data_IF_008843751182
#
_entry.id   IF_008843751182
#
_cell.length_a   1.000
_cell.length_b   1.000
_cell.length_c   1.000
_cell.angle_alpha   90.00
_cell.angle_beta   90.00
_cell.angle_gamma   90.00
#
_symmetry.space_group_name_H-M   'P 1'
#
loop_
_entity.id
_entity.type
_entity.pdbx_description
1 polymer ?
#
# COMPACT_ATOMS: atom_id res chain seq x y z
N UNK A 1 -12.90 -3.94 18.77
CA UNK A 1 -11.66 -3.86 17.61
C UNK A 1 -10.76 -2.23 17.73
N UNK A 2 -9.81 -2.83 17.97
CA UNK A 2 -8.20 -1.83 17.57
C UNK A 2 -8.44 -1.52 16.27
N UNK A 3 -8.35 0.17 16.41
CA UNK A 3 -7.88 0.79 14.66
C UNK A 3 -6.80 0.12 14.03
N UNK A 4 -7.12 -0.07 12.79
CA UNK A 4 -5.77 -0.39 11.87
C UNK A 4 -4.92 0.86 12.11
N UNK A 5 -3.57 1.22 12.19
CA UNK A 5 -3.15 2.29 12.18
C UNK A 5 -2.98 2.72 10.27
N UNK A 6 -2.71 3.81 10.20
CA UNK A 6 -2.43 3.85 8.61
C UNK A 6 -1.41 5.23 8.22
N UNK A 7 -0.57 4.95 7.68
CA UNK A 7 0.20 6.01 7.56
C UNK A 7 0.44 6.37 6.02
N UNK A 8 0.33 7.53 5.57
CA UNK A 8 0.49 8.30 4.41
C UNK A 8 2.14 8.33 4.05
N UNK A 9 2.48 7.55 3.01
CA UNK A 9 3.99 8.22 2.67
C UNK A 9 3.81 8.97 1.28
N UNK A 10 4.46 10.21 1.73
CA UNK A 10 4.63 11.49 1.04
C UNK A 10 5.89 12.00 0.70
N UNK A 11 6.03 12.99 -0.54
CA UNK A 11 7.59 13.43 -0.96
C UNK A 11 7.11 13.56 -2.29
N UNK A 12 8.47 14.65 -2.39
CA UNK A 12 8.67 14.79 -4.07
C UNK A 12 8.77 13.50 -4.69
N UNK A 13 8.89 13.59 -6.24
CA UNK A 13 9.60 12.77 -7.02
C UNK A 13 11.17 12.29 -6.44
N UNK A 14 11.58 11.59 -6.82
CA UNK A 14 12.93 10.74 -6.48
C UNK A 14 13.42 11.10 -5.44
N UNK A 15 12.16 11.09 -4.19
CA UNK A 15 12.96 11.44 -2.65
C UNK A 15 13.04 9.90 -2.12
N UNK A 16 12.64 8.72 -2.83
CA UNK A 16 13.03 7.41 -2.35
C UNK A 16 11.69 6.47 -2.03
N UNK A 17 10.93 7.17 -1.82
CA UNK A 17 9.17 6.60 -1.56
C UNK A 17 9.22 5.07 -1.25
N UNK A 18 9.41 4.18 -3.21
CA UNK A 18 9.33 3.28 -3.41
C UNK A 18 10.14 2.57 -2.63
N UNK A 19 11.55 2.79 -2.72
CA UNK A 19 12.75 2.41 -2.27
C UNK A 19 12.60 2.02 -0.80
N UNK A 20 12.07 3.12 0.12
CA UNK A 20 11.27 3.05 1.76
C UNK A 20 9.93 2.00 1.62
N UNK A 21 9.53 1.31 0.57
CA UNK A 21 8.51 0.99 0.62
C UNK A 21 8.76 -0.55 0.41
N UNK A 22 9.79 -0.96 -0.23
CA UNK A 22 10.05 -1.74 -0.67
C UNK A 22 11.00 -2.45 0.72
N UNK A 23 11.85 -1.70 1.14
CA UNK A 23 12.79 -2.06 2.27
C UNK A 23 11.76 -2.01 3.61
N UNK A 24 10.72 -1.44 3.77
CA UNK A 24 9.78 -1.82 4.76
C UNK A 24 8.42 -3.39 4.44
N UNK A 25 8.45 -3.33 3.32
CA UNK A 25 7.82 -5.23 2.91
C UNK A 25 9.12 -6.20 2.87
N UNK A 26 10.24 -6.00 2.59
CA UNK A 26 11.40 -6.76 2.91
C UNK A 26 11.32 -7.30 4.30
N UNK A 27 11.58 -6.20 5.04
CA UNK A 27 11.65 -5.89 6.50
C UNK A 27 10.23 -6.24 7.28
N UNK A 28 8.96 -6.60 7.13
CA UNK A 28 8.21 -6.58 7.64
C UNK A 28 7.84 -7.54 9.10
N UNK A 29 8.94 -8.85 9.67
CA UNK A 29 8.72 -9.20 10.46
C UNK A 29 7.95 -9.80 10.98
N UNK A 30 7.23 -10.49 10.25
CA UNK A 30 5.80 -11.32 10.41
C UNK A 30 4.82 -10.19 10.23
N UNK A 31 5.03 -8.65 10.37
CA UNK A 31 3.95 -7.76 10.36
C UNK A 31 3.35 -8.39 8.86
N UNK A 32 1.98 -8.04 9.00
CA UNK A 32 1.14 -8.04 7.56
C UNK A 32 0.52 -6.49 7.20
N UNK A 33 0.82 -5.95 5.96
CA UNK A 33 0.77 -4.57 5.88
C UNK A 33 -0.41 -5.00 4.30
N UNK A 34 -0.93 -4.04 4.29
CA UNK A 34 -1.68 -3.47 3.29
C UNK A 34 -1.14 -2.16 2.54
N UNK A 35 -0.83 -2.51 1.07
CA UNK A 35 -0.17 -0.97 0.59
C UNK A 35 -1.29 -0.62 -0.60
N UNK A 36 -1.40 0.74 -0.62
CA UNK A 36 -1.70 1.10 -1.77
C UNK A 36 -1.28 2.09 -2.70
N UNK A 37 -0.62 1.92 -3.92
CA UNK A 37 -0.28 3.21 -3.77
C UNK A 37 -1.14 4.28 -5.28
N UNK A 38 -0.95 4.99 -4.48
CA UNK A 38 -1.45 6.40 -5.58
C UNK A 38 -0.34 6.90 -6.15
N UNK A 39 0.11 6.20 -7.38
CA UNK A 39 1.08 6.75 -8.42
C UNK A 39 0.74 6.38 -9.76
N UNK A 40 1.37 7.29 -10.49
CA UNK A 40 0.60 7.14 -12.03
C UNK A 40 2.06 6.41 -12.96
N UNK A 41 1.90 4.95 -13.47
CA UNK A 41 2.88 4.38 -14.04
C UNK A 41 2.38 3.20 -13.38
N UNK A 42 3.30 2.09 -13.63
CA UNK A 42 4.05 0.45 -13.43
C UNK A 42 3.65 1.18 -11.72
N UNK A 43 3.26 -0.43 -10.92
CA UNK A 43 3.95 -0.65 -9.46
C UNK A 43 5.28 -0.72 -9.08
N UNK A 44 5.85 0.42 -8.36
CA UNK A 44 7.60 0.42 -8.13
C UNK A 44 7.37 -0.70 -7.03
N UNK A 45 6.74 -2.09 -7.00
CA UNK A 45 6.91 -2.90 -6.33
C UNK A 45 8.40 -4.03 -6.64
N UNK A 46 8.98 -4.58 -5.80
CA UNK A 46 9.53 -6.11 -6.19
C UNK A 46 8.97 -6.85 -6.05
N UNK A 47 9.54 -7.77 -7.91
CA UNK A 47 8.50 -8.56 -8.47
C UNK A 47 8.97 -10.05 -7.67
N UNK A 48 10.30 -10.02 -6.84
CA UNK A 48 10.60 -11.43 -5.87
C UNK A 48 9.51 -10.95 -4.88
N UNK A 49 9.00 -10.28 -4.33
CA UNK A 49 7.69 -10.14 -3.17
C UNK A 49 6.27 -10.59 -3.61
N UNK A 50 6.32 -10.40 -5.07
CA UNK A 50 4.74 -11.07 -5.72
C UNK A 50 4.85 -12.37 -5.40
N UNK A 51 3.83 -12.83 -5.26
CA UNK A 51 2.90 -14.64 -5.43
C UNK A 51 1.76 -14.71 -6.68
N UNK A 52 0.69 -13.81 -6.34
CA UNK A 52 0.01 -14.00 -7.29
C UNK A 52 -0.40 -12.21 -7.74
N UNK A 53 -1.57 -12.08 -8.44
CA UNK A 53 -1.94 -10.84 -9.08
C UNK A 53 -3.39 -11.30 -9.67
N UNK A 54 -4.36 -11.01 -8.79
CA UNK A 54 -6.10 -11.03 -9.30
C UNK A 54 -6.06 -9.93 -9.34
N UNK A 55 -6.70 -9.12 -9.97
CA UNK A 55 -7.46 -7.50 -10.43
C UNK A 55 -7.10 -6.52 -9.99
N UNK A 56 -5.24 -6.55 -10.29
CA UNK A 56 -4.65 -5.62 -9.75
C UNK A 56 -4.24 -5.17 -8.52
N UNK A 57 -4.83 -6.41 -7.63
CA UNK A 57 -4.02 -6.37 -6.19
C UNK A 57 -3.45 -7.74 -6.04
N UNK A 58 -2.13 -7.38 -5.70
CA UNK A 58 -0.85 -8.47 -5.87
C UNK A 58 -0.57 -8.56 -3.84
N UNK A 59 -0.52 -10.44 -4.54
CA UNK A 59 0.14 -10.96 -3.01
C UNK A 59 0.94 -10.82 -3.15
N UNK A 60 1.86 -10.27 -1.78
CA UNK A 60 3.03 -10.47 -1.60
C UNK A 60 3.68 -12.23 -0.42
N UNK A 61 4.68 -12.17 -0.45
CA UNK A 61 5.26 -13.71 0.21
C UNK A 61 5.17 -13.48 1.82
N UNK A 62 4.72 -12.61 2.19
CA UNK A 62 5.20 -12.07 3.85
C UNK A 62 3.78 -12.02 4.01
N UNK A 63 2.82 -12.04 3.47
CA UNK A 63 1.61 -12.28 3.53
C UNK A 63 0.82 -10.39 3.59
N UNK A 64 1.99 -9.89 2.97
CA UNK A 64 1.25 -8.37 2.53
C UNK A 64 0.71 -8.52 1.23
N UNK A 65 -0.07 -6.85 1.00
CA UNK A 65 -0.99 -7.04 -0.22
C UNK A 65 -0.54 -5.67 -0.47
N UNK A 66 -0.49 -5.61 -1.99
CA UNK A 66 0.24 -4.34 -2.41
C UNK A 66 -1.11 -4.19 -4.30
N UNK A 67 -1.40 -2.77 -3.66
CA UNK A 67 -2.45 -2.75 -5.25
C UNK A 67 -2.80 -1.17 -5.62
N UNK A 68 -2.80 -0.54 -7.09
CA UNK A 68 -2.67 0.48 -7.34
C UNK A 68 -3.72 1.22 -6.85
N UNK A 69 -4.44 2.46 -6.53
CA UNK A 69 -5.60 3.37 -6.05
C UNK A 69 -6.29 3.62 -7.90
N UNK A 70 -7.29 2.66 -8.36
CA UNK A 70 -8.28 2.71 -8.78
C UNK A 70 -9.63 3.07 -8.43
N UNK A 71 -10.08 4.47 -9.15
CA UNK A 71 -11.24 4.82 -8.32
C UNK A 71 -11.24 5.24 -7.02
N UNK A 72 -12.11 5.06 -6.16
CA UNK A 72 -12.24 5.56 -4.69
C UNK A 72 -11.24 5.03 -3.44
N UNK A 73 -10.22 5.75 -2.49
CA UNK A 73 -10.01 4.77 -1.55
C UNK A 73 -10.53 4.95 -0.34
N UNK A 74 -12.02 4.92 -0.55
CA UNK A 74 -12.72 4.58 0.80
C UNK A 74 -12.98 2.90 0.18
N UNK A 75 -13.70 2.73 -1.14
CA UNK A 75 -13.31 1.57 -1.37
C UNK A 75 -12.35 0.41 -1.44
N UNK A 76 -11.21 1.06 -1.58
CA UNK A 76 -10.10 0.36 -1.77
C UNK A 76 -9.96 -0.54 -0.32
N UNK A 77 -9.93 0.66 0.91
CA UNK A 77 -9.91 0.30 2.22
C UNK A 77 -10.97 -0.28 2.68
N UNK A 78 -12.34 -0.15 2.24
CA UNK A 78 -13.00 -0.93 2.89
C UNK A 78 -12.96 -2.11 2.42
N UNK A 79 -12.64 -2.24 1.55
CA UNK A 79 -12.48 -3.80 0.92
C UNK A 79 -11.06 -5.09 1.01
N UNK A 80 -10.35 -3.91 1.59
CA UNK A 80 -9.05 -4.45 2.73
C UNK A 80 -9.09 -4.89 3.52
N UNK A 81 -10.05 -4.30 4.52
CA UNK A 81 -10.06 -3.81 5.90
C UNK A 81 -11.41 -5.61 5.89
N UNK A 82 -12.53 -5.54 4.98
CA UNK A 82 -13.02 -7.00 5.07
C UNK A 82 -12.04 -8.17 4.63
N UNK A 83 -10.83 -8.41 4.08
CA UNK A 83 -10.00 -9.07 3.85
C UNK A 83 -9.85 -10.35 5.03
N UNK A 84 -10.05 -11.95 4.65
CA UNK A 84 -9.67 -12.74 6.33
C UNK A 84 -8.31 -12.38 6.74
N UNK A 85 -8.23 -12.79 7.85
CA UNK A 85 -6.92 -12.45 8.65
C UNK A 85 -6.72 -11.15 8.71
N UNK A 86 -7.08 -9.86 8.56
CA UNK A 86 -6.67 -8.45 8.86
C UNK A 86 -5.12 -8.26 8.66
N UNK A 87 -4.99 -6.91 8.98
CA UNK A 87 -3.98 -6.07 8.64
C UNK A 87 -3.19 -5.67 10.33
N UNK A 88 -2.13 -5.69 10.12
CA UNK A 88 -1.20 -4.76 11.43
C UNK A 88 -1.48 -3.48 11.21
N UNK A 89 -1.03 -2.68 9.95
CA UNK A 89 -1.34 -1.63 9.26
C UNK A 89 -1.87 -1.68 7.94
N UNK A 90 -1.53 -0.02 7.55
CA UNK A 90 -2.26 -0.01 5.99
C UNK A 90 -1.04 1.10 5.86
N UNK A 91 -0.79 1.21 4.68
CA UNK A 91 0.62 2.05 3.70
C UNK A 91 -0.32 2.68 2.79
N UNK A 92 -0.62 3.59 2.51
CA UNK A 92 -0.77 4.71 1.14
C UNK A 92 0.49 5.72 0.98
N UNK A 93 0.90 4.92 -0.29
CA UNK A 93 1.82 5.54 -0.81
C UNK A 93 1.12 7.01 -2.08
N UNK A 94 1.58 8.34 -1.75
CA UNK A 94 1.01 8.56 -2.57
C UNK A 94 2.28 9.47 -4.00
N UNK A 95 1.70 10.03 -4.90
CA UNK A 95 2.85 10.37 -5.84
C UNK A 95 3.57 11.46 -5.40
N UNK A 96 4.90 11.56 -6.71
CA UNK A 96 5.20 12.90 -5.87
C UNK A 96 5.00 14.21 -6.82
N UNK A 97 3.62 14.31 -6.74
CA UNK A 97 3.29 15.35 -7.28
C UNK A 97 1.83 15.64 -6.71
N UNK A 98 1.60 14.63 -6.01
CA UNK A 98 -0.11 14.39 -5.91
C UNK A 98 -0.16 15.20 -3.91
N UNK A 99 -0.92 15.94 -4.26
CA UNK A 99 -1.38 16.53 -2.69
C UNK A 99 -2.29 15.30 -1.57
N UNK A 100 -1.53 15.38 -0.73
CA UNK A 100 -2.03 14.34 0.69
C UNK A 100 -3.40 15.03 1.29
N UNK A 101 -3.40 15.96 1.14
CA UNK A 101 -5.03 16.48 2.13
C UNK A 101 -6.29 15.54 1.57
N UNK A 102 -6.60 15.34 -0.04
CA UNK A 102 -7.50 14.19 -0.26
C UNK A 102 -7.77 12.59 0.68
N UNK A 103 -6.16 12.27 0.49
CA UNK A 103 -6.20 11.04 1.03
C UNK A 103 -6.18 10.96 2.45
N UNK A 104 -6.09 12.29 3.30
CA UNK A 104 -6.18 12.12 4.88
C UNK A 104 -7.66 12.60 5.28
N UNK A 105 -8.01 13.25 4.72
CA UNK A 105 -9.57 13.89 4.96
C UNK A 105 -10.56 13.04 4.44
N UNK A 106 -9.83 12.10 3.91
CA UNK A 106 -11.05 10.64 3.63
C UNK A 106 -11.76 9.88 4.98
#
# INVERSE_FOLDING_TARGET
>A
MTPIPVTVLTGFLGAGKTTLLNRLLRGAGGKRYAVIVNEYGELGIDGSLVVGAEEEIYELNNGCVCCKLRGDLIRVVSSLVRRPGGFDGIVIETSGLADPAPVVQT
#
